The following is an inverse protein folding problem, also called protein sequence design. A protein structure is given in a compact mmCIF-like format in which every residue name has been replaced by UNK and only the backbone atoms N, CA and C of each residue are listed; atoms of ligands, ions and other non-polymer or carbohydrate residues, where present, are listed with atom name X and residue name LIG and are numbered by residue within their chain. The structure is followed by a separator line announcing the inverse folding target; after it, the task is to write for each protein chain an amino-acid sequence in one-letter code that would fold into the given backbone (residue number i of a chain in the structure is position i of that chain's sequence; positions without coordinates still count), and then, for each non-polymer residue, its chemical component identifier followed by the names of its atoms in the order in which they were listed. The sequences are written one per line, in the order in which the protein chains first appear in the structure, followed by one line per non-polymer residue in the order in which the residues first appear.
data_IF_486130588107
#
_entry.id   IF_486130588107
#
_cell.length_a   1.000
_cell.length_b   1.000
_cell.length_c   1.000
_cell.angle_alpha   90.00
_cell.angle_beta   90.00
_cell.angle_gamma   90.00
#
_symmetry.space_group_name_H-M   'P 1'
#
loop_
_entity.id
_entity.type
_entity.pdbx_description
1 polymer ?
#
# COMPACT_ATOMS: atom_id res chain seq x y z
N UNK A 1 -5.63 34.79 -27.27
CA UNK A 1 -4.55 33.29 -26.64
C UNK A 1 -5.15 32.12 -25.78
N UNK A 2 -4.72 31.38 -25.80
CA UNK A 2 -5.31 30.34 -24.85
C UNK A 2 -4.50 30.02 -23.41
N UNK A 3 -5.70 30.02 -22.60
CA UNK A 3 -5.49 30.34 -21.07
C UNK A 3 -4.41 29.17 -20.91
N UNK A 4 -4.67 27.63 -21.09
CA UNK A 4 -3.62 26.84 -20.78
C UNK A 4 -2.90 26.67 -20.85
N UNK A 5 -2.41 27.34 -22.26
CA UNK A 5 -1.04 27.32 -22.89
C UNK A 5 -0.30 28.47 -22.37
N UNK A 6 -1.11 29.72 -21.70
CA UNK A 6 -0.50 30.91 -21.04
C UNK A 6 -0.21 30.78 -19.86
N UNK A 7 -0.63 29.61 -19.01
CA UNK A 7 -0.52 29.39 -17.67
C UNK A 7 0.73 27.99 -18.06
N UNK A 8 0.80 27.44 -18.86
CA UNK A 8 1.81 26.50 -18.99
C UNK A 8 3.03 27.26 -19.30
N UNK A 9 3.29 27.84 -19.99
CA UNK A 9 4.04 28.60 -20.54
C UNK A 9 4.92 30.12 -19.05
N UNK A 10 3.76 30.35 -18.21
CA UNK A 10 3.91 31.14 -17.10
C UNK A 10 4.80 30.22 -15.97
N UNK A 11 4.37 28.73 -15.76
CA UNK A 11 5.12 27.98 -15.16
C UNK A 11 6.36 27.37 -15.48
N UNK A 12 6.54 27.50 -16.69
CA UNK A 12 7.66 26.32 -17.37
C UNK A 12 8.83 28.07 -17.28
N UNK A 13 8.45 29.23 -17.59
CA UNK A 13 9.29 30.33 -16.69
C UNK A 13 9.75 30.14 -15.38
N UNK A 14 8.90 30.03 -14.88
CA UNK A 14 9.32 29.75 -13.17
C UNK A 14 10.25 29.20 -12.67
N UNK A 15 10.01 27.58 -13.61
CA UNK A 15 10.81 26.60 -13.11
C UNK A 15 12.25 26.61 -13.80
N UNK A 16 12.29 27.32 -14.93
CA UNK A 16 13.44 27.13 -16.10
C UNK A 16 14.42 28.60 -15.45
N UNK A 17 14.01 29.57 -14.51
CA UNK A 17 14.61 30.61 -14.06
C UNK A 17 14.46 31.94 -14.83
N UNK A 18 13.82 31.77 -15.91
CA UNK A 18 13.94 32.90 -17.36
C UNK A 18 13.17 32.29 -18.55
N UNK A 19 12.81 33.27 -19.52
CA UNK A 19 11.87 32.87 -20.56
C UNK A 19 12.84 32.26 -21.99
N UNK A 20 13.96 32.74 -21.87
CA UNK A 20 15.03 32.00 -22.98
C UNK A 20 15.20 30.47 -22.33
N UNK A 21 15.24 30.59 -21.76
CA UNK A 21 15.44 28.85 -20.59
C UNK A 21 14.26 28.34 -20.90
N UNK A 22 12.93 28.97 -20.84
CA UNK A 22 11.67 28.26 -20.91
C UNK A 22 10.96 28.08 -22.21
N UNK A 23 11.94 28.86 -23.33
CA UNK A 23 11.63 29.06 -24.82
C UNK A 23 12.11 27.70 -25.33
N UNK A 24 13.51 27.76 -24.93
CA UNK A 24 14.03 26.30 -25.59
C UNK A 24 13.30 24.96 -25.00
N UNK A 25 12.75 25.02 -23.71
CA UNK A 25 11.82 23.81 -22.97
C UNK A 25 10.74 23.63 -23.78
N UNK A 26 10.15 24.97 -24.21
CA UNK A 26 8.83 24.72 -24.80
C UNK A 26 9.08 24.58 -26.61
N UNK A 27 9.73 24.74 -27.35
CA UNK A 27 9.81 24.68 -29.01
C UNK A 27 9.27 25.84 -29.19
N UNK A 28 9.27 27.16 -28.09
CA UNK A 28 8.72 28.62 -28.55
C UNK A 28 9.98 29.52 -28.85
N UNK A 29 9.46 30.63 -29.72
CA UNK A 29 10.85 31.90 -29.36
C UNK A 29 10.40 32.46 -27.86
N UNK A 30 11.56 33.46 -27.67
CA UNK A 30 11.77 33.91 -26.36
C UNK A 30 10.53 34.99 -26.58
N UNK A 31 10.36 35.69 -27.57
CA UNK A 31 9.07 36.60 -28.08
C UNK A 31 8.03 36.09 -27.85
N UNK A 32 7.05 35.08 -27.85
CA UNK A 32 6.21 34.44 -27.47
C UNK A 32 5.85 33.59 -26.45
N UNK A 33 6.88 33.37 -25.69
CA UNK A 33 6.71 33.07 -24.50
C UNK A 33 6.99 34.20 -23.66
N UNK A 34 7.58 35.88 -24.04
CA UNK A 34 7.48 36.42 -23.06
C UNK A 34 5.64 37.34 -23.63
N UNK A 35 5.20 36.84 -24.84
CA UNK A 35 3.38 37.35 -25.03
C UNK A 35 2.86 36.39 -23.91
N UNK A 36 2.67 35.24 -23.87
CA UNK A 36 1.95 34.36 -23.02
C UNK A 36 2.10 35.04 -22.15
N UNK A 37 3.10 35.32 -21.20
CA UNK A 37 3.24 35.60 -19.96
C UNK A 37 2.50 37.11 -19.95
N UNK A 38 2.77 38.08 -20.83
CA UNK A 38 1.83 39.20 -20.88
C UNK A 38 0.96 39.21 -20.86
N UNK A 39 -0.16 38.54 -21.45
CA UNK A 39 -1.21 38.35 -21.47
C UNK A 39 -2.09 37.93 -20.75
N UNK A 40 -1.25 36.71 -20.07
CA UNK A 40 -1.63 36.41 -18.67
C UNK A 40 -1.36 37.18 -17.71
N UNK A 41 -0.92 37.93 -17.36
CA UNK A 41 -0.87 39.25 -15.97
C UNK A 41 -1.70 40.30 -16.69
N UNK A 42 -2.01 41.00 -18.52
CA UNK A 42 -3.24 41.74 -18.90
C UNK A 42 -4.46 41.14 -18.09
N UNK A 43 -4.78 39.86 -18.20
CA UNK A 43 -5.91 39.51 -18.26
C UNK A 43 -6.40 39.51 -16.87
N UNK A 44 -5.54 39.34 -15.56
CA UNK A 44 -5.76 39.12 -14.46
C UNK A 44 -5.37 40.77 -13.70
N UNK A 45 -4.85 41.52 -14.98
CA UNK A 45 -4.85 43.07 -13.83
C UNK A 45 -3.67 42.94 -13.05
N UNK A 46 -2.55 42.41 -12.92
CA UNK A 46 -1.61 42.15 -12.16
C UNK A 46 -0.06 41.48 -12.63
N UNK A 47 0.92 41.70 -11.82
CA UNK A 47 2.37 41.26 -12.24
C UNK A 47 2.13 40.35 -11.55
N UNK A 48 2.61 38.56 -11.84
CA UNK A 48 3.07 37.66 -11.58
C UNK A 48 4.41 37.32 -11.23
N UNK A 49 5.19 38.24 -12.12
CA UNK A 49 6.77 38.33 -12.07
C UNK A 49 7.26 39.56 -12.12
N UNK A 50 8.68 39.40 -11.21
CA UNK A 50 9.38 40.74 -11.02
C UNK A 50 10.38 40.68 -12.61
N UNK A 51 10.49 41.46 -12.90
CA UNK A 51 11.70 41.53 -14.13
C UNK A 51 13.10 42.09 -13.50
N UNK A 52 13.58 41.71 -12.99
CA UNK A 52 14.98 42.12 -13.26
C UNK A 52 16.10 41.52 -14.62
N UNK A 53 16.78 42.41 -15.24
CA UNK A 53 17.71 42.09 -16.17
C UNK A 53 18.55 40.82 -16.00
N UNK A 54 18.72 40.60 -14.94
CA UNK A 54 19.44 39.40 -14.46
C UNK A 54 18.21 38.03 -13.72
N UNK A 55 17.79 38.21 -13.10
CA UNK A 55 17.19 37.18 -12.75
C UNK A 55 15.23 37.52 -12.90
N UNK A 56 14.18 36.05 -13.11
CA UNK A 56 12.89 36.00 -12.81
C UNK A 56 12.57 35.67 -11.76
N UNK A 57 11.90 36.49 -10.69
CA UNK A 57 11.15 36.09 -9.28
C UNK A 57 10.03 35.97 -8.95
N UNK A 58 9.12 35.43 -8.76
CA UNK A 58 7.64 35.23 -8.19
C UNK A 58 7.35 36.96 -7.45
N UNK A 59 6.11 37.51 -7.50
CA UNK A 59 5.63 38.16 -6.99
C UNK A 59 4.90 37.42 -5.85
N UNK A 60 4.82 38.09 -4.37
CA UNK A 60 3.56 37.19 -3.66
C UNK A 60 2.24 36.86 -4.05
N UNK A 61 1.62 37.36 -5.06
CA UNK A 61 0.59 37.13 -5.76
C UNK A 61 1.16 35.70 -6.90
N UNK A 62 1.92 36.22 -7.40
CA UNK A 62 2.49 35.44 -8.57
C UNK A 62 2.82 33.78 -8.37
N UNK A 63 3.39 33.75 -6.44
CA UNK A 63 3.32 32.75 -5.71
C UNK A 63 2.15 31.28 -6.08
N UNK A 64 1.58 32.76 -4.94
CA UNK A 64 -0.29 31.80 -4.87
C UNK A 64 -1.07 31.28 -6.10
N UNK A 65 -0.52 32.12 -6.99
CA UNK A 65 -1.01 31.74 -8.65
C UNK A 65 0.00 30.52 -9.34
N UNK A 66 1.32 30.52 -8.89
CA UNK A 66 2.07 29.42 -9.30
C UNK A 66 1.73 28.06 -9.17
N UNK A 67 1.39 28.23 -7.75
CA UNK A 67 0.72 26.58 -7.13
C UNK A 67 -0.33 26.43 -7.86
N UNK A 68 -1.27 27.38 -7.87
CA UNK A 68 -2.70 27.40 -8.14
C UNK A 68 -2.53 26.67 -9.80
N UNK A 69 -1.75 27.14 -10.69
CA UNK A 69 -1.30 27.13 -12.07
C UNK A 69 -1.14 25.34 -12.04
N UNK A 70 -0.10 25.30 -11.18
CA UNK A 70 0.37 23.45 -11.37
C UNK A 70 -0.43 22.39 -10.91
N UNK A 71 -1.60 22.72 -9.66
CA UNK A 71 -2.76 22.18 -9.69
C UNK A 71 -3.51 21.97 -10.98
N UNK A 72 -4.18 23.05 -11.78
CA UNK A 72 -5.34 22.99 -12.50
C UNK A 72 -4.24 22.15 -13.81
N UNK A 73 -3.25 22.57 -14.48
CA UNK A 73 -2.56 21.96 -15.16
C UNK A 73 -2.45 19.98 -14.94
N UNK A 74 -2.08 20.24 -14.04
CA UNK A 74 -2.53 18.66 -13.45
C UNK A 74 -3.66 17.89 -13.29
N UNK A 75 -5.17 18.92 -12.45
CA UNK A 75 -6.05 18.28 -12.95
C UNK A 75 -6.46 18.81 -14.75
N UNK A 76 -6.08 19.23 -15.56
CA UNK A 76 -6.43 19.03 -17.23
C UNK A 76 -5.73 18.02 -17.74
N UNK A 77 -4.38 17.54 -17.37
CA UNK A 77 -3.69 16.60 -17.83
C UNK A 77 -4.74 15.40 -17.18
N UNK A 78 -5.05 14.77 -15.66
CA UNK A 78 -5.28 13.92 -14.84
C UNK A 78 -7.22 13.26 -15.90
N UNK A 79 -7.53 14.82 -16.59
CA UNK A 79 -9.12 14.88 -17.41
C UNK A 79 -8.80 13.67 -19.01
N UNK A 80 -7.92 14.46 -19.28
CA UNK A 80 -7.46 13.99 -20.81
C UNK A 80 -6.60 12.57 -20.46
N UNK A 81 -6.35 11.77 -19.63
CA UNK A 81 -5.96 10.52 -19.42
C UNK A 81 -7.20 9.94 -18.58
N UNK A 82 -8.11 10.30 -17.93
CA UNK A 82 -9.26 9.31 -17.74
C UNK A 82 -10.15 9.40 -19.35
N UNK A 83 -9.85 10.45 -20.36
CA UNK A 83 -10.69 9.95 -21.52
C UNK A 83 -10.05 9.14 -22.12
N UNK A 84 -8.58 8.83 -22.38
CA UNK A 84 -7.61 8.02 -23.30
C UNK A 84 -6.99 6.57 -22.28
N UNK A 85 -7.76 6.77 -20.55
CA UNK A 85 -7.40 4.96 -19.91
C UNK A 85 -9.35 4.37 -20.30
N UNK A 86 -9.57 5.00 -20.45
CA UNK A 86 -11.16 4.36 -20.78
C UNK A 86 -10.82 3.48 -22.38
N UNK A 87 -10.05 4.04 -23.16
CA UNK A 87 -9.84 3.66 -24.33
C UNK A 87 -8.54 2.36 -24.19
N UNK A 88 -7.72 2.28 -22.79
CA UNK A 88 -6.57 1.88 -22.93
C UNK A 88 -6.71 0.78 -22.05
N UNK A 89 -6.73 -1.12 -22.90
CA UNK A 89 -6.86 -1.82 -21.95
C UNK A 89 -5.65 -2.37 -21.30
N UNK A 90 -5.74 -2.62 -20.11
CA UNK A 90 -4.66 -3.09 -19.14
C UNK A 90 -3.48 -4.25 -19.66
N UNK A 91 -2.03 -3.59 -20.01
CA UNK A 91 -1.18 -4.62 -20.41
C UNK A 91 0.14 -4.47 -19.77
N UNK A 92 0.87 -5.38 -20.36
CA UNK A 92 2.54 -4.98 -19.42
C UNK A 92 2.61 -5.60 -18.26
N UNK A 93 3.90 -5.24 -17.32
CA UNK A 93 4.59 -5.55 -16.08
C UNK A 93 3.56 -4.70 -15.24
N UNK A 94 2.71 -4.89 -14.12
CA UNK A 94 2.37 -4.70 -12.78
C UNK A 94 3.77 -4.94 -11.58
N UNK A 95 4.31 -3.82 -11.45
CA UNK A 95 5.34 -4.11 -10.28
C UNK A 95 4.78 -3.88 -9.24
N UNK A 96 4.47 -5.02 -7.91
CA UNK A 96 3.54 -5.11 -7.04
C UNK A 96 4.75 -5.15 -5.88
N UNK A 97 4.64 -3.92 -4.72
CA UNK A 97 5.21 -4.34 -3.44
C UNK A 97 3.85 -4.39 -1.89
N UNK A 98 4.31 -5.15 -1.66
CA UNK A 98 3.34 -5.65 -0.64
C UNK A 98 4.04 -5.80 0.76
N UNK A 99 3.09 -5.90 2.27
CA UNK A 99 4.00 -6.35 3.58
C UNK A 99 4.24 -7.84 3.56
N UNK A 100 4.79 -8.37 4.03
CA UNK A 100 4.99 -9.89 4.31
C UNK A 100 3.27 -10.81 4.90
N UNK A 101 2.58 -9.80 5.67
CA UNK A 101 1.35 -10.14 6.18
C UNK A 101 0.34 -10.36 5.17
N UNK A 102 0.10 -9.58 3.94
CA UNK A 102 -0.90 -9.12 3.37
C UNK A 102 -1.25 -10.04 1.77
N UNK A 103 -0.55 -11.00 1.12
CA UNK A 103 -0.46 -11.80 0.41
C UNK A 103 -1.50 -12.22 0.37
N UNK A 104 -2.06 -13.35 1.39
CA UNK A 104 -3.04 -13.85 1.24
C UNK A 104 -4.39 -13.15 1.26
N UNK A 105 -4.66 -11.99 1.22
CA UNK A 105 -5.69 -11.14 0.64
C UNK A 105 -5.52 -10.18 -0.52
N UNK A 106 -4.07 -10.56 -0.92
CA UNK A 106 -4.08 -10.41 -2.47
C UNK A 106 -4.15 -11.42 -3.67
N UNK A 107 -3.98 -12.04 -3.02
CA UNK A 107 -4.17 -14.14 -3.90
C UNK A 107 -5.69 -14.10 -4.68
N UNK A 108 -6.72 -14.05 -3.99
CA UNK A 108 -7.88 -13.67 -5.00
C UNK A 108 -7.71 -12.82 -5.99
N UNK A 109 -7.60 -11.77 -5.39
CA UNK A 109 -7.36 -10.78 -6.14
C UNK A 109 -6.79 -10.79 -7.74
N UNK A 110 -6.05 -10.80 -7.46
CA UNK A 110 -4.38 -11.44 -8.18
C UNK A 110 -4.71 -12.48 -9.51
N UNK A 111 -5.56 -13.06 -8.59
CA UNK A 111 -6.11 -14.29 -9.61
C UNK A 111 -7.04 -14.03 -10.61
N UNK A 112 -8.19 -13.26 -10.20
CA UNK A 112 -9.60 -12.21 -10.68
C UNK A 112 -8.50 -11.32 -11.65
N UNK A 113 -7.51 -10.25 -11.10
CA UNK A 113 -6.68 -9.45 -12.10
C UNK A 113 -6.46 -10.44 -13.62
N UNK A 114 -5.45 -11.45 -13.58
CA UNK A 114 -4.70 -12.07 -14.56
C UNK A 114 -5.60 -13.01 -15.48
N UNK A 115 -6.44 -13.07 -14.80
CA UNK A 115 -7.78 -13.76 -15.83
C UNK A 115 -8.71 -12.83 -16.28
N UNK A 116 -8.49 -11.29 -15.62
CA UNK A 116 -9.34 -10.03 -16.72
C UNK A 116 -8.42 -9.34 -17.46
N UNK A 117 -7.47 -9.31 -17.33
CA UNK A 117 -6.29 -8.69 -18.65
C UNK A 117 -5.43 -9.78 -18.38
N UNK A 118 -5.14 -10.92 -19.71
CA UNK A 118 -4.34 -11.61 -19.67
C UNK A 118 -2.98 -11.15 -20.57
N UNK A 119 -2.48 -9.62 -20.84
CA UNK A 119 -1.70 -9.02 -21.00
C UNK A 119 -1.36 -8.36 -19.99
N UNK A 120 -1.35 -8.85 -19.13
CA UNK A 120 -0.78 -8.28 -17.69
C UNK A 120 -0.24 -9.34 -16.81
N UNK A 121 1.03 -9.51 -17.05
CA UNK A 121 1.69 -9.90 -16.02
C UNK A 121 2.15 -9.17 -14.46
N UNK A 122 1.92 -9.89 -13.34
CA UNK A 122 2.44 -9.23 -11.84
C UNK A 122 3.61 -9.79 -11.64
N UNK A 123 4.57 -9.16 -11.09
CA UNK A 123 5.69 -9.29 -10.39
C UNK A 123 5.82 -8.64 -9.03
N UNK A 124 5.65 -9.68 -7.69
CA UNK A 124 4.94 -9.06 -6.80
C UNK A 124 6.33 -9.63 -5.47
N UNK A 125 6.74 -8.50 -4.95
CA UNK A 125 7.75 -8.14 -3.89
C UNK A 125 7.24 -8.27 -2.84
N UNK A 126 7.59 -8.93 -1.36
CA UNK A 126 6.74 -9.07 -0.11
C UNK A 126 8.17 -8.37 0.71
N UNK A 127 8.04 -7.42 1.09
CA UNK A 127 8.98 -6.63 2.19
C UNK A 127 8.47 -5.77 3.09
N UNK A 128 8.98 -6.15 4.91
CA UNK A 128 8.22 -5.08 5.78
C UNK A 128 9.56 -3.84 5.84
N UNK A 129 10.10 -3.54 5.34
CA UNK A 129 11.00 -2.36 5.49
C UNK A 129 10.27 -1.50 4.53
N UNK A 130 10.69 -0.19 5.07
CA UNK A 130 10.53 1.01 4.05
C UNK A 130 11.19 1.03 2.87
N UNK A 131 10.46 1.40 1.84
CA UNK A 131 11.04 1.25 0.44
C UNK A 131 10.62 2.61 -0.39
N UNK A 132 11.85 2.93 -1.17
CA UNK A 132 11.62 4.33 -2.45
C UNK A 132 10.64 4.04 -3.40
N UNK A 133 9.24 3.37 -3.72
CA UNK A 133 8.55 3.70 -4.63
C UNK A 133 8.95 3.65 -6.02
N UNK A 134 9.13 4.73 -5.76
CA UNK A 134 9.84 5.57 -6.91
C UNK A 134 11.24 5.10 -7.75
N UNK A 135 12.30 4.61 -6.67
CA UNK A 135 13.83 4.27 -6.85
C UNK A 135 13.88 3.34 -7.23
N UNK A 136 13.08 2.00 -6.57
CA UNK A 136 13.15 1.00 -6.59
C UNK A 136 11.95 0.91 -7.80
N UNK A 137 11.26 1.16 -8.73
CA UNK A 137 10.49 1.02 -9.85
C UNK A 137 9.26 0.23 -9.77
N UNK A 138 8.89 0.39 -8.56
CA UNK A 138 7.54 -0.30 -8.35
C UNK A 138 6.17 0.94 -8.55
N UNK A 139 5.10 -0.29 -8.85
CA UNK A 139 4.04 0.37 -10.04
C UNK A 139 3.02 1.03 -8.56
N UNK A 140 3.14 0.06 -7.38
CA UNK A 140 1.89 -0.22 -6.57
C UNK A 140 2.18 -0.70 -5.72
N UNK A 141 2.08 -0.38 -4.07
CA UNK A 141 2.29 -0.86 -3.20
C UNK A 141 0.93 -1.38 -2.09
N UNK A 142 1.04 -2.27 -1.74
CA UNK A 142 -0.02 -2.53 -0.55
C UNK A 142 0.20 -2.54 0.96
N UNK A 143 -0.62 -2.09 1.38
CA UNK A 143 0.38 -1.73 2.60
C UNK A 143 -0.21 -1.67 4.23
N UNK A 144 -0.14 -2.38 5.24
CA UNK A 144 -0.69 -2.62 6.33
C UNK A 144 -0.09 -1.21 7.39
N UNK A 145 0.69 -0.36 7.11
CA UNK A 145 0.62 0.51 7.97
C UNK A 145 1.19 1.79 7.44
N UNK A 146 1.25 3.26 8.14
CA UNK A 146 0.90 4.36 7.97
C UNK A 146 2.05 5.01 7.25
N UNK A 147 2.50 5.60 6.18
CA UNK A 147 3.57 6.19 5.10
C UNK A 147 3.54 7.70 5.82
N UNK A 148 4.91 7.74 6.08
CA UNK A 148 5.20 9.19 6.82
C UNK A 148 4.88 10.14 5.48
N UNK A 149 4.86 11.49 5.48
CA UNK A 149 4.61 13.06 4.56
C UNK A 149 5.29 12.33 3.51
N UNK A 150 4.86 11.98 1.89
CA UNK A 150 5.58 11.54 0.95
C UNK A 150 4.80 12.29 0.01
N UNK A 151 5.58 12.29 -1.03
CA UNK A 151 5.15 12.71 -2.49
C UNK A 151 3.83 11.43 -3.23
N UNK A 152 3.63 10.54 -2.76
CA UNK A 152 2.84 9.06 -2.63
C UNK A 152 1.75 9.59 -2.47
N UNK A 153 0.87 9.11 -3.56
CA UNK A 153 -1.07 9.09 -3.34
C UNK A 153 -1.12 7.60 -2.36
N UNK A 154 -1.60 7.79 -1.16
CA UNK A 154 -2.24 7.01 -0.24
C UNK A 154 -3.61 6.88 -0.39
N UNK A 155 -3.84 5.68 -0.83
CA UNK A 155 -5.51 4.96 -0.78
C UNK A 155 -5.95 4.47 -0.07
N UNK A 156 -6.47 4.23 1.10
CA UNK A 156 -7.30 3.36 1.92
C UNK A 156 -8.35 2.34 1.11
N UNK A 157 -7.84 1.04 1.42
CA UNK A 157 -9.03 0.15 0.57
C UNK A 157 -9.40 -0.81 1.75
N UNK A 158 -9.14 -1.27 2.18
CA UNK A 158 -9.48 -1.46 3.84
C UNK A 158 -8.82 -0.71 5.19
N UNK A 159 -9.76 -1.79 6.09
CA UNK A 159 -9.47 -1.65 7.81
C UNK A 159 -8.74 -2.96 8.41
N UNK A 160 -8.13 -3.24 9.05
CA UNK A 160 -8.51 -4.49 10.02
C UNK A 160 -7.91 -3.89 11.73
N UNK A 161 -7.79 -4.95 12.65
CA UNK A 161 -7.63 -4.99 14.22
C UNK A 161 -6.79 -5.73 14.24
N UNK A 162 -5.70 -5.59 15.14
CA UNK A 162 -5.26 -6.40 15.57
C UNK A 162 -6.07 -7.60 16.83
N UNK A 163 -5.60 -8.71 16.90
CA UNK A 163 -5.77 -9.42 17.92
C UNK A 163 -4.71 -10.42 18.66
N UNK A 164 -4.76 -10.64 19.84
CA UNK A 164 -4.39 -11.66 20.52
C UNK A 164 -5.08 -12.70 20.60
N UNK A 165 -4.35 -13.69 20.47
CA UNK A 165 -4.92 -15.39 20.69
C UNK A 165 -3.99 -16.02 20.87
N UNK A 166 -4.18 -17.18 21.42
CA UNK A 166 -3.55 -18.61 21.96
C UNK A 166 -4.43 -19.59 21.96
N UNK A 167 -3.66 -20.60 21.60
CA UNK A 167 -4.43 -21.85 20.72
C UNK A 167 -5.24 -23.02 22.27
N UNK A 168 -6.45 -23.03 22.20
CA UNK A 168 -7.30 -23.73 23.54
C UNK A 168 -5.92 -24.73 24.58
N UNK A 169 -5.41 -25.61 24.12
CA UNK A 169 -4.77 -26.63 24.87
C UNK A 169 -3.08 -25.12 25.39
N UNK A 170 -2.90 -24.59 25.04
CA UNK A 170 -2.15 -23.29 25.59
C UNK A 170 -3.00 -22.80 26.93
N UNK A 171 -3.82 -21.73 26.54
CA UNK A 171 -4.79 -21.89 27.59
C UNK A 171 -5.33 -22.76 28.44
N UNK A 172 -5.58 -23.79 28.24
CA UNK A 172 -6.28 -24.32 29.34
C UNK A 172 -4.83 -24.78 29.92
N UNK A 173 -3.98 -24.48 29.96
CA UNK A 173 -2.31 -25.31 30.77
C UNK A 173 -1.75 -23.93 31.30
N UNK A 174 -1.99 -22.51 30.92
CA UNK A 174 -1.89 -21.28 31.01
C UNK A 174 -2.33 -20.65 31.69
N UNK A 175 -3.67 -20.94 31.84
CA UNK A 175 -4.67 -19.81 31.90
C UNK A 175 -4.97 -18.92 30.31
N UNK A 176 -6.14 -17.97 30.89
CA UNK A 176 -6.69 -17.51 29.97
C UNK A 176 -6.25 -15.82 30.45
N UNK A 177 -5.55 -14.48 29.56
CA UNK A 177 -5.42 -13.42 30.66
C UNK A 177 -6.54 -12.74 30.53
N UNK A 178 -6.95 -12.23 31.37
CA UNK A 178 -8.31 -11.05 31.90
C UNK A 178 -7.73 -9.62 31.71
N UNK A 179 -6.54 -9.59 31.48
CA UNK A 179 -6.13 -7.91 31.20
C UNK A 179 -4.78 -7.88 30.59
N UNK A 180 -4.56 -6.74 29.88
CA UNK A 180 -3.44 -6.65 29.33
C UNK A 180 -2.18 -6.52 30.48
N UNK A 181 -1.91 -6.76 32.02
CA UNK A 181 -1.33 -7.14 32.78
C UNK A 181 -1.00 -8.38 32.92
N UNK A 182 -2.02 -9.56 32.69
CA UNK A 182 -1.46 -10.48 32.78
C UNK A 182 -0.32 -11.04 32.01
N UNK A 183 -0.30 -10.66 30.81
CA UNK A 183 0.64 -10.76 29.63
C UNK A 183 2.09 -10.82 30.01
N UNK A 184 2.45 -10.37 30.91
CA UNK A 184 3.71 -10.99 31.45
C UNK A 184 3.93 -12.18 32.48
N UNK A 185 2.70 -12.94 32.39
CA UNK A 185 3.01 -14.40 33.03
C UNK A 185 2.77 -15.50 31.71
N UNK A 186 2.65 -14.56 30.64
CA UNK A 186 2.55 -15.46 29.29
C UNK A 186 3.27 -15.62 28.30
N UNK A 187 3.98 -16.57 28.20
CA UNK A 187 4.85 -16.36 26.55
C UNK A 187 4.42 -15.91 25.58
N UNK A 188 4.61 -14.68 24.82
CA UNK A 188 4.16 -14.05 24.09
C UNK A 188 5.05 -13.77 22.76
N UNK A 189 4.57 -14.79 21.64
CA UNK A 189 5.51 -14.65 20.91
C UNK A 189 5.41 -13.06 19.65
N UNK A 190 6.72 -12.73 19.61
CA UNK A 190 7.19 -11.32 19.29
C UNK A 190 7.36 -11.35 17.85
N UNK A 191 6.86 -9.94 17.54
CA UNK A 191 7.00 -9.23 16.32
C UNK A 191 8.35 -8.53 15.86
N UNK A 192 9.05 -9.50 15.03
CA UNK A 192 10.38 -8.47 15.62
C UNK A 192 10.49 -6.72 14.50
N UNK A 193 9.95 -6.49 13.93
CA UNK A 193 9.52 -4.97 13.20
C UNK A 193 8.43 -4.31 13.73
N UNK A 194 8.34 -4.31 14.67
CA UNK A 194 7.45 -3.48 15.63
C UNK A 194 7.92 -2.54 16.05
N UNK A 195 7.11 -1.52 15.52
CA UNK A 195 7.44 0.21 16.19
C UNK A 195 8.01 0.42 17.09
N UNK A 196 7.00 -0.73 17.93
CA UNK A 196 7.03 -0.30 19.94
C UNK A 196 7.80 -1.60 20.26
N UNK A 197 8.81 -1.97 19.39
CA UNK A 197 9.58 -3.53 20.03
C UNK A 197 8.70 -3.91 20.88
N UNK A 198 9.16 -4.62 22.06
CA UNK A 198 8.60 -5.49 22.75
C UNK A 198 7.10 -4.98 23.61
N UNK A 199 6.71 -3.85 23.03
CA UNK A 199 4.85 -3.42 23.80
C UNK A 199 4.24 -3.78 22.82
N UNK A 200 3.04 -4.60 23.70
CA UNK A 200 1.99 -4.62 23.07
C UNK A 200 1.20 -3.43 23.69
N UNK A 201 0.53 -2.90 23.03
CA UNK A 201 -0.45 -1.98 23.54
C UNK A 201 -2.03 -1.97 23.17
N UNK A 202 -2.48 -1.24 23.94
CA UNK A 202 -4.10 -1.83 24.04
C UNK A 202 -4.95 -0.41 24.40
N UNK A 203 -5.35 -0.29 23.90
CA UNK A 203 -7.11 0.72 23.86
C UNK A 203 -8.06 0.49 25.26
N UNK A 204 -8.50 0.56 26.03
CA UNK A 204 -9.31 0.24 26.87
C UNK A 204 -9.74 1.92 27.66
N UNK A 205 -11.49 1.62 28.13
CA UNK A 205 -11.94 2.69 28.69
C UNK A 205 -11.18 3.49 29.57
N UNK A 206 -9.64 3.42 30.32
CA UNK A 206 -9.16 3.78 31.09
C UNK A 206 -8.40 4.98 30.36
N UNK A 207 -8.24 4.75 29.08
CA UNK A 207 -7.21 5.08 27.83
C UNK A 207 -6.28 4.12 27.25
N UNK A 208 -5.29 4.82 26.72
CA UNK A 208 -3.95 3.82 25.82
C UNK A 208 -3.41 3.32 27.26
N UNK A 209 -2.91 1.75 27.17
CA UNK A 209 -2.27 1.30 28.21
C UNK A 209 -0.69 0.18 27.19
N UNK A 210 0.24 0.18 27.66
CA UNK A 210 1.10 -0.50 26.80
C UNK A 210 1.86 -1.64 28.09
N UNK A 211 2.36 -2.68 27.33
CA UNK A 211 2.53 -3.91 28.36
C UNK A 211 3.86 -4.60 27.70
N UNK A 212 5.03 -4.60 28.63
CA UNK A 212 6.35 -4.83 28.39
C UNK A 212 6.29 -6.49 27.95
N UNK A 213 6.01 -7.51 26.85
CA UNK A 213 5.75 -8.61 26.59
C UNK A 213 7.21 -9.32 26.42
N UNK A 214 7.94 -10.52 26.92
CA UNK A 214 8.65 -11.50 26.76
C UNK A 214 8.06 -12.85 26.34
N UNK A 215 8.89 -13.38 25.23
CA UNK A 215 8.55 -14.73 25.11
C UNK A 215 9.88 -15.44 24.44
N UNK A 216 9.96 -16.98 24.17
CA UNK A 216 10.75 -17.80 23.39
C UNK A 216 11.13 -17.88 22.02
N UNK A 217 10.31 -16.85 21.23
CA UNK A 217 9.88 -17.03 19.63
C UNK A 217 9.96 -15.34 19.19
N UNK A 218 10.94 -14.94 18.42
CA UNK A 218 11.11 -13.84 17.68
C UNK A 218 10.81 -14.05 16.21
N UNK A 219 10.23 -13.42 15.43
CA UNK A 219 9.90 -13.40 14.06
C UNK A 219 10.05 -12.42 13.51
N UNK A 220 10.38 -12.22 12.66
CA UNK A 220 9.73 -10.85 11.32
C UNK A 220 8.73 -11.72 9.96
N UNK A 221 7.81 -12.30 10.19
CA UNK A 221 6.46 -13.00 9.96
C UNK A 221 5.35 -13.07 10.72
N UNK A 222 4.37 -12.46 10.91
CA UNK A 222 2.84 -12.93 11.30
C UNK A 222 2.67 -13.98 11.25
N UNK A 223 2.69 -14.54 9.95
CA UNK A 223 2.31 -15.67 9.60
C UNK A 223 3.32 -16.92 10.28
N UNK A 224 4.68 -16.87 10.63
CA UNK A 224 5.13 -17.88 11.51
C UNK A 224 4.80 -18.03 12.94
N UNK A 225 4.74 -16.19 13.69
CA UNK A 225 3.99 -16.35 14.81
C UNK A 225 2.57 -17.26 15.11
N UNK A 226 1.65 -16.88 13.68
CA UNK A 226 0.68 -17.24 13.59
C UNK A 226 0.95 -19.21 13.79
N UNK A 227 1.24 -19.23 13.25
CA UNK A 227 1.42 -20.83 13.16
C UNK A 227 1.57 -21.63 14.29
N UNK A 228 3.00 -20.67 15.54
CA UNK A 228 3.64 -21.18 16.58
C UNK A 228 2.13 -21.34 17.65
N UNK A 229 1.61 -20.28 17.37
CA UNK A 229 0.63 -19.79 18.27
C UNK A 229 -0.22 -21.05 18.21
N UNK A 230 -1.11 -21.63 16.99
CA UNK A 230 -1.78 -22.58 16.30
C UNK A 230 -0.90 -24.41 17.35
N UNK A 231 0.19 -23.96 17.03
CA UNK A 231 0.50 -25.07 18.01
C UNK A 231 0.72 -25.04 19.43
N UNK A 232 0.59 -23.97 20.23
CA UNK A 232 0.46 -23.88 21.55
C UNK A 232 1.74 -23.22 22.07
N UNK A 233 2.49 -22.57 21.39
CA UNK A 233 3.46 -21.91 21.82
C UNK A 233 3.69 -21.04 22.51
N UNK A 234 2.50 -20.33 22.62
CA UNK A 234 2.32 -19.12 23.71
C UNK A 234 0.99 -18.01 22.53
N UNK A 235 0.92 -17.16 22.92
CA UNK A 235 0.09 -15.68 22.26
C UNK A 235 0.81 -14.86 21.60
N UNK A 236 -0.09 -15.11 20.58
CA UNK A 236 0.44 -13.76 19.68
C UNK A 236 -0.33 -12.75 19.14
N UNK A 237 -0.08 -11.35 18.87
CA UNK A 237 -1.10 -10.32 18.68
C UNK A 237 -0.29 -10.27 16.77
N UNK A 238 -1.17 -10.37 16.39
CA UNK A 238 -1.30 -10.49 14.85
C UNK A 238 -2.27 -9.70 14.24
N UNK A 239 -2.52 -8.96 12.59
CA UNK A 239 -3.78 -9.04 12.42
C UNK A 239 -4.92 -9.60 12.28
N UNK A 240 -6.14 -9.27 12.00
CA UNK A 240 -7.49 -9.80 12.16
C UNK A 240 -7.34 -10.99 10.86
N UNK A 241 -7.19 -10.44 9.76
CA UNK A 241 -7.16 -11.21 8.31
C UNK A 241 -6.42 -12.22 8.58
N UNK A 242 -5.09 -12.11 9.29
CA UNK A 242 -4.28 -13.79 9.36
C UNK A 242 -5.21 -14.49 10.51
N UNK A 243 -5.91 -14.26 10.94
CA UNK A 243 -6.07 -14.87 12.27
C UNK A 243 -7.52 -15.40 12.07
N UNK A 244 -8.46 -15.18 11.17
CA UNK A 244 -9.52 -15.26 11.35
C UNK A 244 -9.65 -16.64 11.18
N UNK A 245 -9.43 -17.43 10.27
CA UNK A 245 -9.70 -18.61 9.68
C UNK A 245 -9.04 -19.64 10.40
N UNK A 246 -8.08 -19.81 11.85
CA UNK A 246 -7.87 -20.07 12.95
C UNK A 246 -8.82 -19.94 14.04
N UNK A 247 -9.61 -18.69 14.26
CA UNK A 247 -10.47 -18.11 15.02
C UNK A 247 -12.00 -19.44 14.52
N UNK A 248 -12.31 -19.00 13.49
CA UNK A 248 -13.28 -19.85 12.92
C UNK A 248 -13.27 -21.12 13.00
N UNK A 249 -12.24 -21.84 12.59
CA UNK A 249 -11.91 -23.51 13.20
C UNK A 249 -12.05 -23.75 14.49
N UNK A 250 -11.38 -22.76 15.28
CA UNK A 250 -11.62 -22.90 16.94
C UNK A 250 -10.18 -23.54 17.32
N UNK A 251 -8.83 -23.37 15.91
CA UNK A 251 -7.59 -23.75 16.72
C UNK A 251 -7.33 -22.47 17.21
N UNK A 252 -7.46 -21.28 17.16
CA UNK A 252 -7.48 -20.05 18.11
C UNK A 252 -8.30 -19.50 18.73
N UNK A 253 -8.20 -19.05 19.86
CA UNK A 253 -8.97 -18.41 20.72
C UNK A 253 -8.58 -17.23 20.79
N UNK A 254 -9.51 -16.14 20.71
CA UNK A 254 -9.05 -14.79 21.11
C UNK A 254 -9.35 -14.11 22.48
N UNK A 255 -8.50 -13.15 22.62
CA UNK A 255 -8.36 -13.05 24.04
C UNK A 255 -8.45 -11.45 24.24
N UNK A 256 -8.44 -10.83 25.30
CA UNK A 256 -8.50 -9.42 25.80
C UNK A 256 -8.71 -8.77 24.67
N UNK A 257 -10.15 -8.77 23.87
CA UNK A 257 -10.90 -8.67 22.55
C UNK A 257 -10.92 -6.61 23.06
N UNK A 258 -11.90 -6.53 24.19
CA UNK A 258 -12.40 -5.69 24.81
C UNK A 258 -11.26 -4.34 24.69
N UNK A 259 -10.00 -4.49 24.91
CA UNK A 259 -9.10 -3.91 24.78
C UNK A 259 -8.38 -3.54 23.64
N UNK A 260 -8.68 -4.37 22.22
CA UNK A 260 -7.71 -4.09 21.25
C UNK A 260 -8.75 -3.71 19.98
N UNK A 261 -9.47 -2.72 20.40
CA UNK A 261 -10.75 -1.81 19.43
C UNK A 261 -10.30 -0.77 18.40
N UNK A 262 -9.22 -0.48 18.35
CA UNK A 262 -8.15 0.55 17.44
C UNK A 262 -8.38 -0.42 15.69
N UNK A 263 -8.76 0.61 15.22
CA UNK A 263 -8.81 -0.23 13.63
C UNK A 263 -7.40 0.49 13.10
N UNK A 264 -7.02 -0.24 11.88
CA UNK A 264 -5.91 -0.06 11.30
C UNK A 264 -6.19 -0.02 9.23
N UNK A 265 -5.40 0.40 8.84
CA UNK A 265 -5.45 0.87 7.56
C UNK A 265 -4.77 -0.35 6.87
N UNK A 266 -5.61 -0.40 5.80
CA UNK A 266 -4.26 -1.36 4.46
C UNK A 266 -4.74 -0.60 3.47
N UNK A 267 -3.63 0.09 3.13
CA UNK A 267 -3.39 1.08 2.12
C UNK A 267 -3.15 1.14 0.54
N UNK A 268 -3.24 1.25 -1.00
CA UNK A 268 -2.69 1.02 -2.12
C UNK A 268 -1.79 2.61 -1.81
N UNK A 269 -0.52 2.60 -2.14
CA UNK A 269 0.38 3.75 -2.47
C UNK A 269 0.85 3.21 -3.70
N UNK A 270 0.69 4.46 -4.36
CA UNK A 270 1.83 4.83 -5.51
C UNK A 270 2.30 6.18 -5.66
N UNK A 271 3.14 6.47 -6.72
CA UNK A 271 3.82 7.68 -7.04
C UNK A 271 2.54 8.60 -7.56
N UNK A 272 2.31 9.91 -7.11
CA UNK A 272 2.16 10.99 -7.58
C UNK A 272 2.15 11.53 -8.87
N UNK A 273 2.17 10.18 -10.01
CA UNK A 273 2.49 10.70 -11.54
C UNK A 273 1.26 11.18 -12.35
N UNK A 274 1.53 12.24 -12.91
CA UNK A 274 0.46 12.78 -13.51
C UNK A 274 -0.99 11.97 -14.35
N UNK A 275 -0.07 10.52 -14.55
CA UNK A 275 -0.44 9.60 -15.34
C UNK A 275 -0.34 7.85 -14.50
N UNK A 276 -1.69 7.83 -13.89
CA UNK A 276 -2.30 6.56 -13.92
C UNK A 276 -1.91 5.43 -14.74
N UNK A 277 -1.60 4.68 -14.90
CA UNK A 277 -1.77 3.49 -15.70
C UNK A 277 -2.61 2.17 -16.27
N UNK A 278 -3.34 2.18 -16.69
CA UNK A 278 -4.81 1.85 -16.66
C UNK A 278 -4.68 0.08 -16.07
N UNK A 279 -3.33 -0.23 -16.16
CA UNK A 279 -2.66 -1.41 -15.15
C UNK A 279 -3.13 -1.25 -13.39
N UNK A 280 -2.23 -0.04 -12.84
CA UNK A 280 -2.55 -0.05 -11.85
C UNK A 280 -3.79 0.39 -11.43
N UNK A 281 -4.46 1.57 -12.22
CA UNK A 281 -5.97 2.08 -11.83
C UNK A 281 -6.73 1.11 -11.59
N UNK A 282 -6.64 -0.18 -13.02
CA UNK A 282 -7.61 -1.34 -13.01
C UNK A 282 -7.61 -2.08 -11.79
N UNK A 283 -6.22 -2.09 -11.48
CA UNK A 283 -5.74 -3.04 -9.99
C UNK A 283 -6.26 -2.54 -8.92
N UNK A 284 -6.57 -0.87 -8.06
CA UNK A 284 -6.94 -0.51 -7.23
C UNK A 284 -8.33 -0.45 -7.64
N UNK A 285 -9.38 -0.78 -8.53
CA UNK A 285 -10.49 -0.69 -8.52
C UNK A 285 -11.18 -2.12 -8.54
N UNK A 286 -10.25 -2.98 -8.65
CA UNK A 286 -10.57 -4.33 -8.11
C UNK A 286 -10.51 -4.58 -7.00
N UNK A 287 -9.03 -4.58 -6.41
CA UNK A 287 -8.69 -4.25 -5.04
C UNK A 287 -9.86 -3.85 -3.99
N UNK A 288 -10.28 -2.33 -4.34
CA UNK A 288 -11.38 -1.72 -3.33
C UNK A 288 -12.99 -2.68 -3.60
N UNK A 289 -12.84 -3.15 -5.07
CA UNK A 289 -14.43 -3.83 -5.06
C UNK A 289 -14.34 -5.12 -4.11
N UNK A 290 -13.37 -5.74 -4.10
CA UNK A 290 -12.84 -7.21 -3.59
C UNK A 290 -13.01 -7.08 -1.94
N UNK A 291 -12.53 -5.75 -1.69
CA UNK A 291 -12.13 -5.89 0.01
C UNK A 291 -13.75 -4.73 0.37
N UNK A 292 -14.91 -4.77 -0.50
CA UNK A 292 -15.94 -3.66 0.21
C UNK A 292 -16.83 -4.98 0.13
N UNK A 293 -16.60 -5.81 -0.55
CA UNK A 293 -17.89 -6.88 -0.30
C UNK A 293 -17.74 -7.80 0.32
N UNK A 294 -16.56 -8.01 0.69
CA UNK A 294 -16.22 -8.86 2.23
C UNK A 294 -15.04 -8.52 3.02
N UNK A 295 -15.43 -7.81 4.20
CA UNK A 295 -14.86 -7.58 5.41
C UNK A 295 -14.87 -8.15 6.56
N UNK A 296 -15.21 -9.89 6.03
CA UNK A 296 -15.17 -10.61 6.78
C UNK A 296 -14.16 -11.12 8.49
N UNK A 297 -12.70 -10.06 7.83
CA UNK A 297 -12.07 -10.08 8.89
C UNK A 297 -12.09 -9.24 9.84
N UNK A 298 -12.89 -7.85 9.14
CA UNK A 298 -12.45 -6.51 9.91
C UNK A 298 -13.10 -7.01 11.06
N UNK A 299 -14.02 -7.82 12.12
CA UNK A 299 -14.47 -7.55 13.30
C UNK A 299 -14.09 -9.45 13.46
N UNK A 300 -13.54 -10.12 13.43
CA UNK A 300 -13.01 -12.06 14.20
C UNK A 300 -14.22 -11.69 15.19
N UNK A 301 -14.67 -11.60 16.23
CA UNK A 301 -15.58 -11.67 17.64
C UNK A 301 -16.98 -11.21 16.88
N UNK A 302 -17.14 -10.44 15.80
CA UNK A 302 -18.58 -10.76 15.25
C UNK A 302 -19.08 -11.79 14.86
N UNK A 303 -20.77 -12.07 15.60
CA UNK A 303 -21.15 -13.64 15.32
C UNK A 303 -21.70 -13.80 13.86
N UNK A 304 -21.35 -12.60 12.84
CA UNK A 304 -22.03 -13.15 11.57
C UNK A 304 -21.39 -14.52 11.01
N UNK A 305 -22.55 -15.46 10.59
CA UNK A 305 -21.82 -16.49 9.86
C UNK A 305 -21.20 -16.02 8.53
N UNK A 306 -20.14 -16.89 8.03
CA UNK A 306 -19.86 -16.41 6.91
C UNK A 306 -20.47 -16.74 5.62
N UNK A 307 -20.70 -16.22 4.70
CA UNK A 307 -21.42 -16.36 3.24
C UNK A 307 -21.10 -17.57 2.99
N UNK A 308 -21.59 -18.60 2.33
CA UNK A 308 -21.24 -19.95 1.48
C UNK A 308 -20.41 -19.65 0.76
N UNK A 309 -19.33 -20.51 0.22
CA UNK A 309 -18.31 -20.36 -0.43
C UNK A 309 -19.33 -20.56 -1.72
N UNK A 310 -19.45 -19.81 -3.01
CA UNK A 310 -19.78 -20.15 -4.28
C UNK A 310 -19.73 -21.89 -4.88
N UNK A 311 -20.57 -22.21 -4.56
CA UNK A 311 -21.20 -23.90 -5.02
C UNK A 311 -20.48 -23.97 -6.59
N UNK A 312 -19.23 -24.60 -6.68
CA UNK A 312 -18.92 -24.40 -8.16
C UNK A 312 -17.05 -24.98 -8.56
N UNK A 313 -16.38 -25.50 -7.54
CA UNK A 313 -14.94 -26.14 -7.88
C UNK A 313 -15.58 -27.46 -8.43
N UNK A 314 -15.57 -27.46 -9.36
CA UNK A 314 -14.99 -29.08 -9.77
C UNK A 314 -14.03 -29.64 -9.61
N UNK A 315 -14.06 -30.81 -9.10
CA UNK A 315 -12.77 -31.76 -8.38
C UNK A 315 -12.10 -32.00 -9.76
N UNK A 316 -11.02 -31.53 -10.22
CA UNK A 316 -9.82 -32.11 -11.48
C UNK A 316 -9.33 -33.28 -10.78
N UNK A 317 -10.00 -34.82 -11.07
CA UNK A 317 -9.48 -35.59 -10.76
C UNK A 317 -8.28 -36.26 -11.29
N UNK A 318 -7.27 -36.41 -10.86
CA UNK A 318 -6.06 -36.82 -11.26
C UNK A 318 -5.14 -36.13 -12.72
N UNK A 319 -4.03 -35.55 -12.08
CA UNK A 319 -2.52 -34.96 -12.77
C UNK A 319 -1.90 -36.54 -12.14
N UNK A 320 -0.89 -36.73 -13.42
CA UNK A 320 0.17 -38.07 -13.38
C UNK A 320 1.29 -37.81 -12.49
N UNK A 321 2.05 -37.55 -11.91
CA UNK A 321 3.01 -37.80 -11.28
C UNK A 321 4.28 -37.30 -12.15
N UNK A 322 4.41 -35.80 -11.57
CA UNK A 322 5.85 -35.37 -12.43
C UNK A 322 7.16 -36.23 -12.48
N UNK A 323 7.83 -36.61 -13.17
CA UNK A 323 9.05 -37.60 -12.98
C UNK A 323 10.30 -36.90 -12.36
N UNK A 324 10.86 -37.00 -11.32
CA UNK A 324 11.96 -36.40 -10.96
C UNK A 324 13.38 -36.35 -11.60
N UNK A 325 13.51 -35.11 -11.56
CA UNK A 325 14.65 -34.55 -12.36
C UNK A 325 15.88 -34.69 -11.53
N UNK A 326 16.45 -35.82 -12.26
CA UNK A 326 17.83 -36.21 -11.24
C UNK A 326 18.70 -35.47 -11.31
N UNK A 327 19.68 -35.07 -9.99
CA UNK A 327 20.83 -34.50 -9.91
C UNK A 327 21.33 -34.94 -10.23
N UNK A 328 22.07 -34.18 -11.12
CA UNK A 328 23.99 -34.49 -11.99
C UNK A 328 24.21 -34.00 -11.13
N UNK A 329 25.20 -34.90 -10.12
CA UNK A 329 26.53 -34.76 -9.32
C UNK A 329 27.47 -34.65 -10.19
N UNK A 330 28.04 -33.38 -10.44
CA UNK A 330 29.29 -32.82 -10.71
C UNK A 330 30.66 -33.24 -10.31
N UNK A 331 31.49 -34.21 -10.55
CA UNK A 331 32.64 -35.08 -9.93
C UNK A 331 34.17 -34.02 -10.44
N UNK A 332 33.79 -32.85 -9.58
CA UNK A 332 35.16 -32.35 -9.60
C UNK A 332 36.87 -32.85 -9.43
N UNK A 333 37.29 -33.80 -10.34
CA UNK A 333 38.77 -33.82 -10.50
C UNK A 333 39.59 -32.79 -10.12
N UNK A 334 40.34 -32.95 -9.01
CA UNK A 334 41.49 -32.58 -8.77
C UNK A 334 43.08 -33.18 -9.46
N UNK A 335 43.85 -32.13 -10.18
CA UNK A 335 45.12 -32.74 -10.59
C UNK A 335 46.31 -32.12 -9.29
N UNK A 336 47.28 -33.35 -9.89
CA UNK A 336 48.43 -33.22 -8.69
C UNK A 336 49.00 -31.51 -8.82
#
# INVERSE_FOLDING_TARGET
MDRMTSMATFVKVVESGGFSAAARTLGMSPSMVTTHVQSLEERLGIRLLNRSTRRVSLTEVGHAYYERCLQILADADDADQIAQALQSTPRGTLRLNTSIAIPPLLAPVIAEFVTLYPEVSINLTMTDRMIDLVEEGFDLAVRNMSVPDSSLVVRRVATYRFVVCGAPGYLAARGTPRQPADLVHHNCLVYAHSAWGNEWRFAGREGERSVAVAGNLQANSDNALRLAAVHGQGLALAPSFLLIDEIKSGRLVPVLTEFLQAEHAINAIYPHRHHLSAKVRSFIDLLVKHFHEDPGWADPCSSRPAAKPPVGAAVVEDAPPVAALGVVADEVARPH
#
